data_IF_220916745245
#
_entry.id   IF_220916745245
#
_cell.length_a   1.000
_cell.length_b   1.000
_cell.length_c   1.000
_cell.angle_alpha   90.00
_cell.angle_beta   90.00
_cell.angle_gamma   90.00
#
_symmetry.space_group_name_H-M   'P 1'
#
loop_
_entity.id
_entity.type
_entity.pdbx_description
1 polymer ?
#
# COMPACT_ATOMS: atom_id res chain seq x y z
N UNK A 1 20.21 -5.11 -14.45
CA UNK A 1 20.81 -3.79 -14.17
C UNK A 1 19.46 -2.65 -14.92
N UNK A 2 19.42 -3.33 -16.13
CA UNK A 2 18.25 -1.58 -17.07
C UNK A 2 16.79 -2.36 -16.49
N UNK A 3 16.75 -3.65 -16.90
CA UNK A 3 15.31 -3.94 -15.92
C UNK A 3 14.65 -3.64 -14.64
N UNK A 4 15.44 -3.26 -13.83
CA UNK A 4 14.78 -3.21 -12.73
C UNK A 4 14.68 -1.49 -12.21
N UNK A 5 16.07 -0.57 -13.29
CA UNK A 5 15.88 1.24 -13.53
C UNK A 5 14.34 1.27 -14.42
N UNK A 6 14.06 0.30 -15.14
CA UNK A 6 12.90 0.93 -16.14
C UNK A 6 11.66 0.31 -15.43
N UNK A 7 12.03 -0.29 -14.78
CA UNK A 7 10.58 -1.02 -13.76
C UNK A 7 9.87 0.23 -12.73
N UNK A 8 11.25 0.62 -11.75
CA UNK A 8 11.38 1.96 -11.06
C UNK A 8 10.67 3.28 -11.89
N UNK A 9 11.09 3.11 -12.79
CA UNK A 9 10.47 4.70 -13.80
C UNK A 9 9.43 4.50 -14.05
N UNK A 10 8.71 3.33 -14.49
CA UNK A 10 7.55 3.04 -14.71
C UNK A 10 6.57 3.22 -13.37
N UNK A 11 7.16 2.81 -12.33
CA UNK A 11 6.02 3.02 -10.84
C UNK A 11 6.24 4.67 -10.14
N UNK A 12 7.35 5.15 -10.54
CA UNK A 12 7.77 6.33 -10.51
C UNK A 12 6.52 7.47 -11.71
N UNK A 13 6.42 7.18 -12.59
CA UNK A 13 5.52 8.06 -13.68
C UNK A 13 4.21 7.64 -13.40
N UNK A 14 4.14 6.52 -12.85
CA UNK A 14 2.71 5.64 -12.54
C UNK A 14 1.68 6.46 -10.90
N UNK A 15 2.97 6.83 -10.24
CA UNK A 15 2.75 7.51 -9.12
C UNK A 15 2.53 9.21 -9.33
N UNK A 16 2.99 9.71 -10.05
CA UNK A 16 2.99 11.01 -10.73
C UNK A 16 1.77 11.27 -10.92
N UNK A 17 1.10 10.61 -11.91
CA UNK A 17 -0.16 10.12 -12.25
C UNK A 17 -1.42 10.25 -11.31
N UNK A 18 -1.22 9.21 -10.28
CA UNK A 18 -1.84 9.48 -9.06
C UNK A 18 -2.08 10.69 -8.49
N UNK A 19 -1.19 11.38 -8.26
CA UNK A 19 -0.61 12.12 -7.45
C UNK A 19 -1.51 13.73 -8.38
N UNK A 20 -1.42 13.85 -9.52
CA UNK A 20 -1.67 14.59 -10.18
C UNK A 20 -3.59 14.13 -10.40
N UNK A 21 -4.18 13.52 -10.69
CA UNK A 21 -5.70 12.75 -10.25
C UNK A 21 -5.94 13.08 -8.82
N UNK A 22 -5.15 13.00 -7.79
CA UNK A 22 -5.41 13.52 -6.69
C UNK A 22 -5.94 14.81 -6.51
N UNK A 23 -4.86 15.63 -6.15
CA UNK A 23 -5.14 17.25 -6.63
C UNK A 23 -6.40 17.65 -7.51
N UNK A 24 -6.56 17.13 -8.61
CA UNK A 24 -7.95 17.26 -9.99
C UNK A 24 -8.73 16.94 -9.04
N UNK A 25 -9.46 15.64 -8.79
CA UNK A 25 -10.33 15.34 -7.77
C UNK A 25 -10.67 16.10 -6.61
N UNK A 26 -9.76 16.51 -5.93
CA UNK A 26 -10.04 17.53 -4.65
C UNK A 26 -10.31 18.65 -5.26
N UNK A 27 -9.64 18.97 -5.97
CA UNK A 27 -10.19 20.46 -6.25
C UNK A 27 -11.73 20.26 -6.95
N UNK A 28 -11.86 19.52 -7.84
CA UNK A 28 -13.53 19.27 -8.09
C UNK A 28 -14.17 19.13 -7.11
N UNK A 29 -14.40 18.61 -6.12
CA UNK A 29 -14.49 18.07 -4.57
C UNK A 29 -15.07 19.49 -4.32
N UNK A 30 -14.15 20.35 -3.91
CA UNK A 30 -14.28 21.78 -3.42
C UNK A 30 -15.11 22.49 -4.29
N UNK A 31 -15.28 22.46 -5.34
CA UNK A 31 -15.76 23.69 -6.60
C UNK A 31 -17.42 23.08 -6.36
N UNK A 32 -17.39 21.58 -6.54
CA UNK A 32 -18.66 21.02 -6.29
C UNK A 32 -19.49 21.10 -4.80
N UNK A 33 -19.04 21.34 -4.21
CA UNK A 33 -19.45 21.86 -2.81
C UNK A 33 -19.81 23.24 -2.67
N UNK A 34 -19.12 24.30 -3.41
CA UNK A 34 -19.19 25.24 -3.26
C UNK A 34 -20.29 25.58 -4.17
N UNK A 35 -20.09 25.21 -5.74
CA UNK A 35 -21.18 25.94 -6.47
C UNK A 35 -22.63 25.52 -6.42
N UNK A 36 -22.68 24.06 -5.73
CA UNK A 36 -23.71 23.07 -6.00
C UNK A 36 -24.43 22.99 -4.39
N UNK A 37 -23.71 23.22 -3.19
CA UNK A 37 -24.24 23.01 -1.74
C UNK A 37 -25.02 21.73 -1.42
N UNK A 38 -24.26 20.76 -2.10
CA UNK A 38 -25.32 19.47 -1.59
C UNK A 38 -25.43 19.14 -0.19
N UNK A 39 -26.40 18.40 0.04
CA UNK A 39 -26.64 18.05 1.09
C UNK A 39 -27.07 16.83 1.58
N UNK A 40 -26.81 16.24 3.03
CA UNK A 40 -26.70 14.97 3.17
C UNK A 40 -26.38 13.56 2.45
N UNK A 41 -26.77 13.30 2.14
CA UNK A 41 -26.31 11.92 1.00
C UNK A 41 -25.25 12.17 0.00
N UNK A 42 -25.43 13.37 -0.53
CA UNK A 42 -24.76 13.81 -1.68
C UNK A 42 -23.25 14.22 -1.15
N UNK A 43 -23.44 15.16 0.14
CA UNK A 43 -22.18 15.56 0.76
C UNK A 43 -21.17 14.21 0.81
N UNK A 44 -22.26 13.25 1.46
CA UNK A 44 -21.48 12.34 2.21
C UNK A 44 -20.77 11.79 1.05
N UNK A 45 -21.38 10.91 -0.02
CA UNK A 45 -20.77 10.22 -1.30
C UNK A 45 -19.08 11.24 -1.88
N UNK A 46 -19.44 12.57 -1.82
CA UNK A 46 -18.85 13.08 -2.64
C UNK A 46 -17.72 13.29 -1.30
N UNK A 47 -17.45 13.19 -0.29
CA UNK A 47 -16.56 13.10 0.81
C UNK A 47 -15.75 12.05 1.52
N UNK A 48 -16.90 10.86 0.91
CA UNK A 48 -16.11 9.24 0.67
C UNK A 48 -15.43 9.62 -0.41
N UNK A 49 -15.33 9.90 -2.10
CA UNK A 49 -14.78 9.50 -2.99
C UNK A 49 -13.40 10.57 -2.36
N UNK A 50 -13.68 11.89 -1.99
CA UNK A 50 -12.37 12.44 -1.69
C UNK A 50 -11.33 11.63 -0.90
N UNK A 51 -11.85 10.74 0.43
CA UNK A 51 -11.40 10.09 1.11
C UNK A 51 -10.23 9.01 0.80
N UNK A 52 -11.63 8.09 -0.22
CA UNK A 52 -11.05 6.95 -1.31
C UNK A 52 -9.76 7.80 -2.29
N UNK A 53 -9.81 8.99 -2.52
CA UNK A 53 -8.91 9.00 -3.75
C UNK A 53 -7.57 9.75 -2.66
N UNK A 54 -7.79 10.48 -1.74
CA UNK A 54 -6.30 10.06 -0.92
C UNK A 54 -5.88 8.55 -0.66
N UNK A 55 -6.41 7.75 0.06
CA UNK A 55 -5.80 6.46 0.36
C UNK A 55 -4.98 5.81 -0.98
N UNK A 56 -5.56 6.38 -2.12
CA UNK A 56 -5.23 5.66 -3.11
C UNK A 56 -3.93 6.42 -3.13
N UNK A 57 -3.79 7.12 -3.50
CA UNK A 57 -2.44 8.07 -3.77
C UNK A 57 -1.40 7.56 -2.77
N UNK A 58 -1.73 7.34 -1.12
CA UNK A 58 -1.27 6.79 -0.07
C UNK A 58 -0.48 5.57 -0.51
N UNK A 59 -1.15 4.75 -1.45
CA UNK A 59 -1.02 3.50 -1.81
C UNK A 59 0.18 3.39 -2.62
N UNK A 60 0.20 4.59 -3.67
CA UNK A 60 0.90 4.76 -4.70
C UNK A 60 2.71 4.98 -4.47
N UNK A 61 2.62 5.97 -3.19
CA UNK A 61 3.82 6.45 -2.41
C UNK A 61 4.25 4.91 -1.66
N UNK A 62 3.77 4.27 -0.77
CA UNK A 62 4.08 3.15 -0.40
C UNK A 62 4.36 2.30 -1.17
N UNK A 63 4.03 1.93 -2.77
CA UNK A 63 4.64 1.10 -3.54
C UNK A 63 6.02 1.86 -4.12
N UNK A 64 6.11 3.24 -4.37
CA UNK A 64 7.19 3.76 -5.18
C UNK A 64 8.03 3.96 -3.95
N UNK A 65 7.89 3.60 -2.74
CA UNK A 65 8.83 3.30 -1.09
C UNK A 65 9.39 1.89 -1.39
N UNK A 66 8.15 1.14 -1.54
CA UNK A 66 9.07 -0.42 -2.02
C UNK A 66 10.04 -0.25 -3.11
N UNK A 67 9.72 0.00 -4.51
CA UNK A 67 10.24 0.04 -5.28
C UNK A 67 12.15 0.83 -5.41
N UNK A 68 11.94 1.86 -4.16
CA UNK A 68 13.20 2.73 -3.96
C UNK A 68 14.34 1.37 -3.48
N UNK A 69 13.62 0.88 -1.92
CA UNK A 69 14.28 -0.22 -1.13
C UNK A 69 14.57 -1.60 -1.93
N UNK A 70 14.10 -1.96 -3.25
CA UNK A 70 14.39 -2.92 -3.82
C UNK A 70 15.84 -2.65 -4.72
N UNK A 71 16.06 -1.29 -5.06
CA UNK A 71 17.17 -0.76 -5.73
C UNK A 71 18.31 -0.97 -4.86
N UNK A 72 18.02 -0.54 -3.20
CA UNK A 72 19.27 -0.67 -2.36
C UNK A 72 19.77 -2.13 -1.45
N UNK A 73 18.80 -2.92 -2.05
CA UNK A 73 18.62 -4.63 -1.32
C UNK A 73 19.65 -5.17 -2.19
N UNK A 74 20.79 -5.85 -1.83
CA UNK A 74 21.02 -6.87 -2.32
C UNK A 74 20.03 -8.29 -3.03
N UNK A 75 19.11 -7.82 -3.61
CA UNK A 75 18.19 -8.77 -4.30
C UNK A 75 18.04 -10.39 -4.77
N UNK A 76 20.04 -9.73 -5.16
CA UNK A 76 20.57 -11.95 -5.71
C UNK A 76 21.02 -12.39 -3.90
N UNK A 77 21.28 -11.42 -2.77
CA UNK A 77 21.82 -12.29 -1.59
C UNK A 77 21.26 -12.77 -0.63
N UNK A 78 21.64 -13.65 -0.33
CA UNK A 78 20.95 -15.03 0.23
C UNK A 78 19.92 -15.05 0.97
N UNK A 79 19.97 -14.16 1.75
CA UNK A 79 19.00 -12.97 3.01
C UNK A 79 17.57 -12.20 2.18
N UNK A 80 17.74 -11.57 1.26
CA UNK A 80 16.87 -11.50 0.09
C UNK A 80 15.79 -12.49 -0.05
N UNK A 81 16.55 -13.59 -0.73
CA UNK A 81 16.53 -14.88 -1.37
C UNK A 81 15.03 -15.61 -0.44
N UNK A 82 15.32 -15.02 1.22
CA UNK A 82 15.22 -15.72 2.15
C UNK A 82 13.21 -15.46 2.38
N UNK A 83 13.45 -14.12 2.01
CA UNK A 83 12.34 -13.68 2.80
C UNK A 83 11.47 -13.11 1.43
N UNK A 84 11.83 -12.89 0.45
CA UNK A 84 11.39 -12.65 -0.76
C UNK A 84 9.78 -13.16 -1.50
N UNK A 85 9.96 -14.75 -0.49
CA UNK A 85 8.40 -15.18 -0.74
C UNK A 85 7.17 -15.19 0.33
N UNK A 86 8.05 -14.00 1.23
CA UNK A 86 6.73 -13.84 2.32
C UNK A 86 6.40 -12.44 1.77
N UNK A 87 7.73 -11.68 1.13
CA UNK A 87 7.09 -10.22 0.86
C UNK A 87 6.05 -10.41 -0.18
N UNK A 88 6.27 -10.93 -1.29
CA UNK A 88 5.25 -11.49 -2.74
C UNK A 88 3.95 -11.88 -2.09
N UNK A 89 4.02 -12.88 -1.42
CA UNK A 89 2.75 -12.87 -0.59
C UNK A 89 1.89 -12.12 -0.27
N UNK A 90 2.55 -10.93 0.97
CA UNK A 90 2.16 -10.26 1.43
C UNK A 90 1.54 -8.93 0.76
N UNK A 91 2.28 -8.76 -0.88
CA UNK A 91 2.11 -7.88 -2.00
C UNK A 91 1.01 -8.15 -2.72
N UNK A 92 0.39 -9.89 -2.69
CA UNK A 92 -0.49 -10.28 -3.52
C UNK A 92 -2.08 -9.92 -2.68
N UNK A 93 -1.56 -10.28 -1.18
CA UNK A 93 -2.51 -9.78 -0.36
C UNK A 93 -3.34 -8.48 -0.32
N UNK A 94 -2.32 -8.28 0.02
CA UNK A 94 -2.62 -6.38 0.01
C UNK A 94 -2.49 -5.32 -1.38
N UNK A 95 -2.58 -6.48 -2.19
CA UNK A 95 -2.84 -6.25 -3.80
C UNK A 95 -4.50 -6.53 -3.82
N UNK A 96 -5.03 -7.67 -3.50
CA UNK A 96 -6.15 -8.05 -3.72
C UNK A 96 -7.16 -7.48 -2.43
N UNK A 97 -6.69 -6.99 -1.36
CA UNK A 97 -7.82 -6.32 -0.48
C UNK A 97 -7.52 -4.98 -0.82
N UNK A 98 -6.51 -3.95 -1.95
CA UNK A 98 -7.17 -2.96 -2.53
C UNK A 98 -8.12 -3.11 -3.73
N UNK A 99 -8.00 -3.96 -4.85
CA UNK A 99 -8.95 -4.17 -5.64
C UNK A 99 -10.35 -4.20 -5.17
N UNK A 100 -10.52 -5.64 -3.88
CA UNK A 100 -11.42 -5.71 -3.74
C UNK A 100 -12.30 -4.40 -2.54
N UNK A 101 -11.45 -3.70 -1.78
CA UNK A 101 -12.11 -2.36 -1.24
C UNK A 101 -12.23 -1.15 -2.38
N UNK A 102 -12.30 -0.81 -3.79
CA UNK A 102 -12.07 -0.18 -4.53
C UNK A 102 -13.76 -1.10 -5.51
N UNK A 103 -13.77 -2.33 -5.37
CA UNK A 103 -15.11 -2.37 -5.92
C UNK A 103 -16.23 -2.64 -5.17
N UNK A 104 -15.49 -3.29 -3.67
CA UNK A 104 -16.56 -2.97 -2.64
C UNK A 104 -17.42 -1.36 -2.76
N UNK A 105 -16.71 -0.33 -2.78
CA UNK A 105 -17.01 0.86 -2.74
C UNK A 105 -17.73 1.51 -4.11
N UNK A 106 -17.19 1.39 -5.11
CA UNK A 106 -18.19 1.43 -6.30
C UNK A 106 -19.50 0.70 -6.81
N UNK A 107 -19.84 -0.49 -6.25
CA UNK A 107 -20.96 -1.36 -6.17
C UNK A 107 -21.34 -1.48 -4.63
N UNK A 108 -20.70 -0.72 -4.05
CA UNK A 108 -21.87 -0.68 -2.71
C UNK A 108 -22.22 -2.11 -1.94
N UNK A 109 -21.08 -3.07 -2.13
CA UNK A 109 -20.99 -4.39 -1.71
C UNK A 109 -20.61 -4.12 -0.30
N UNK A 110 -21.16 -3.99 0.60
CA UNK A 110 -20.76 -4.15 1.76
C UNK A 110 -20.45 -5.76 2.57
N UNK A 111 -20.63 -6.93 1.94
CA UNK A 111 -19.95 -8.07 2.09
C UNK A 111 -18.69 -8.33 2.22
N UNK A 112 -18.37 -7.51 0.64
CA UNK A 112 -17.23 -8.02 0.15
C UNK A 112 -16.15 -6.53 0.68
N UNK A 113 -16.68 -5.24 1.43
CA UNK A 113 -15.91 -4.97 2.10
C UNK A 113 -15.66 -5.33 3.48
N UNK A 114 -16.47 -5.90 3.88
CA UNK A 114 -16.35 -6.71 5.58
C UNK A 114 -15.08 -7.85 5.44
N UNK A 115 -15.75 -8.70 4.57
CA UNK A 115 -14.44 -9.75 3.63
C UNK A 115 -13.25 -9.03 3.37
N UNK A 116 -13.04 -7.91 2.97
CA UNK A 116 -11.74 -7.12 2.95
C UNK A 116 -11.14 -6.59 4.26
N UNK A 117 -12.01 -6.03 5.12
CA UNK A 117 -11.62 -5.72 6.44
C UNK A 117 -10.84 -7.16 7.30
N UNK A 118 -11.43 -7.96 7.42
CA UNK A 118 -11.20 -9.23 7.88
C UNK A 118 -9.84 -9.75 7.49
N UNK A 119 -9.37 -9.29 5.97
CA UNK A 119 -7.92 -9.90 5.55
C UNK A 119 -7.31 -9.06 5.99
N UNK A 120 -6.92 -8.04 7.08
CA UNK A 120 -6.26 -6.83 7.12
C UNK A 120 -5.69 -7.85 9.08
N UNK A 121 -6.34 -8.38 9.50
CA UNK A 121 -5.53 -9.50 10.28
C UNK A 121 -4.36 -11.22 9.82
N UNK A 122 -4.69 -10.96 8.68
CA UNK A 122 -3.78 -11.64 7.62
C UNK A 122 -2.24 -10.76 7.44
N UNK A 123 -2.52 -9.33 7.05
CA UNK A 123 -1.61 -8.77 6.27
C UNK A 123 -1.06 -8.25 7.61
N UNK A 124 -1.32 -8.28 8.90
CA UNK A 124 -1.03 -8.22 10.18
C UNK A 124 0.24 -8.99 10.48
N UNK A 125 -0.78 -10.14 10.72
CA UNK A 125 -0.04 -11.63 11.27
C UNK A 125 1.42 -11.53 9.93
N UNK A 126 1.30 -11.43 8.91
CA UNK A 126 2.58 -11.86 7.64
C UNK A 126 3.34 -10.99 8.20
N UNK A 127 3.38 -9.73 8.25
CA UNK A 127 4.37 -8.34 8.90
C UNK A 127 4.77 -8.87 10.18
N UNK A 128 4.00 -8.87 10.88
CA UNK A 128 4.62 -9.54 12.37
C UNK A 128 5.67 -10.93 11.85
N UNK A 129 5.10 -11.65 11.64
CA UNK A 129 6.30 -12.90 11.35
C UNK A 129 7.28 -12.32 10.61
N UNK A 130 7.80 -11.66 9.82
CA UNK A 130 8.77 -11.28 8.94
C UNK A 130 9.36 -10.70 9.80
N UNK A 131 9.62 -9.41 10.25
CA UNK A 131 9.70 -8.65 11.12
C UNK A 131 10.52 -9.69 12.87
N UNK A 132 9.66 -10.06 13.41
CA UNK A 132 9.97 -11.26 14.21
C UNK A 132 11.43 -12.47 13.71
N UNK A 133 11.57 -13.29 12.18
CA UNK A 133 11.85 -13.56 11.74
C UNK A 133 13.65 -12.48 11.60
N UNK A 134 13.57 -11.78 11.02
CA UNK A 134 14.32 -10.70 11.09
C UNK A 134 15.39 -10.20 11.62
N UNK A 135 14.78 -10.02 13.11
CA UNK A 135 15.28 -9.96 14.22
C UNK A 135 16.16 -10.57 14.66
N UNK A 136 15.76 -11.93 14.49
CA UNK A 136 16.18 -13.37 15.12
C UNK A 136 17.09 -13.23 14.57
N UNK A 137 17.07 -13.13 12.73
CA UNK A 137 18.32 -13.42 12.43
C UNK A 137 19.58 -12.41 12.43
N UNK A 138 19.28 -11.21 13.14
CA UNK A 138 20.24 -10.09 13.50
C UNK A 138 20.60 -10.33 15.11
N UNK A 139 20.15 -11.32 15.56
CA UNK A 139 20.39 -11.20 17.12
C UNK A 139 21.24 -12.42 17.41
N UNK A 140 22.37 -11.32 18.10
CA UNK A 140 24.06 -12.06 18.13
C UNK A 140 24.93 -12.16 17.11
N UNK A 141 24.18 -12.16 15.98
CA UNK A 141 25.46 -11.48 15.03
C UNK A 141 26.30 -10.16 14.92
N UNK A 142 27.55 -10.27 14.53
CA UNK A 142 28.21 -9.33 13.70
C UNK A 142 27.74 -8.90 12.62
N UNK A 143 26.91 -8.13 12.22
CA UNK A 143 26.45 -8.10 10.27
C UNK A 143 27.40 -6.27 10.22
N UNK A 144 27.67 -6.98 8.65
CA UNK A 144 28.18 -6.27 8.09
C UNK A 144 27.17 -4.84 7.46
N UNK A 145 27.85 -4.00 7.11
CA UNK A 145 26.94 -2.65 6.76
C UNK A 145 26.44 -2.99 5.57
N UNK A 146 26.12 -3.81 4.48
CA UNK A 146 26.01 -4.46 3.39
C UNK A 146 24.33 -5.29 4.32
N UNK A 147 24.64 -6.24 5.07
CA UNK A 147 23.80 -7.23 5.75
C UNK A 147 22.75 -6.01 6.40
N UNK A 148 23.70 -5.06 7.41
CA UNK A 148 21.99 -4.24 7.47
C UNK A 148 21.54 -3.48 6.78
N UNK A 149 22.27 -2.71 5.63
CA UNK A 149 20.94 -2.21 5.16
C UNK A 149 19.87 -3.02 4.24
N UNK A 150 20.34 -4.56 4.37
CA UNK A 150 19.42 -5.20 3.43
C UNK A 150 18.31 -5.60 4.60
N UNK A 151 18.48 -5.73 5.74
CA UNK A 151 17.90 -5.97 6.86
C UNK A 151 17.03 -4.74 7.11
N UNK A 152 17.20 -3.76 7.21
CA UNK A 152 16.65 -2.77 7.13
C UNK A 152 15.63 -2.27 5.70
N UNK A 153 16.20 -2.73 4.67
CA UNK A 153 15.51 -2.45 3.37
C UNK A 153 14.14 -3.32 3.57
N UNK A 154 14.48 -4.79 4.22
CA UNK A 154 13.40 -5.87 3.96
C UNK A 154 12.34 -5.02 5.17
N UNK A 155 12.92 -4.53 5.60
CA UNK A 155 11.64 -4.61 7.00
C UNK A 155 11.00 -3.50 6.60
N UNK A 156 11.86 -2.40 6.26
CA UNK A 156 10.67 -1.89 5.38
C UNK A 156 9.71 -1.74 4.37
N UNK A 157 10.60 -2.78 3.22
CA UNK A 157 9.48 -3.44 2.58
C UNK A 157 8.21 -4.23 3.10
N UNK A 158 8.29 -4.91 4.35
CA UNK A 158 7.70 -5.49 4.72
C UNK A 158 6.32 -4.50 5.57
N UNK A 159 6.99 -3.46 6.03
CA UNK A 159 6.09 -2.43 6.66
C UNK A 159 5.63 -1.69 5.62
N UNK A 160 6.07 -1.39 4.47
CA UNK A 160 5.29 -0.39 3.68
C UNK A 160 3.70 -1.38 3.04
N UNK A 161 4.42 -2.52 2.61
CA UNK A 161 3.21 -3.78 1.79
C UNK A 161 2.36 -3.77 3.41
N UNK A 162 2.17 -3.76 4.60
CA UNK A 162 0.90 -3.71 5.77
C UNK A 162 0.34 -2.86 5.64
N UNK A 163 1.08 -1.29 5.39
CA UNK A 163 0.33 0.19 5.47
C UNK A 163 -0.34 0.27 3.68
N UNK A 164 -0.21 -0.67 2.93
CA UNK A 164 -1.32 -0.77 1.48
C UNK A 164 -2.58 -1.23 2.07
N UNK A 165 -2.55 -2.66 3.02
CA UNK A 165 -3.12 -3.22 3.91
C UNK A 165 -4.42 -2.22 4.51
N UNK A 166 -3.63 -1.74 5.57
CA UNK A 166 -4.38 -0.32 5.96
C UNK A 166 -4.88 0.47 5.30
N UNK A 167 -5.15 0.89 4.09
CA UNK A 167 -5.45 1.66 3.38
C UNK A 167 -6.59 0.77 2.21
N UNK A 168 -6.16 -0.25 2.07
CA UNK A 168 -7.06 -0.77 1.59
C UNK A 168 -8.59 -0.87 2.27
N UNK A 169 -7.76 -1.45 3.84
CA UNK A 169 -9.13 -1.63 4.94
C UNK A 169 -9.59 -0.35 5.16
N UNK A 170 -9.42 0.99 5.40
CA UNK A 170 -9.94 1.80 5.23
C UNK A 170 -10.81 2.84 3.69
N UNK A 171 -10.29 1.99 3.15
CA UNK A 171 -11.15 2.71 1.41
C UNK A 171 -12.47 1.53 1.57
N UNK A 172 -12.39 -0.34 2.56
CA UNK A 172 -13.37 -1.25 2.21
C UNK A 172 -14.65 -0.17 3.48
N UNK A 173 -13.58 0.10 4.58
CA UNK A 173 -14.59 0.96 5.87
C UNK A 173 -15.50 2.36 4.68
N UNK A 174 -14.78 3.19 4.54
CA UNK A 174 -15.87 4.19 3.40
C UNK A 174 -17.10 3.58 2.42
N UNK A 175 -16.54 2.33 2.29
CA UNK A 175 -17.74 1.61 1.49
C UNK A 175 -18.66 1.03 2.30
N UNK A 176 -18.87 0.85 3.40
CA UNK A 176 -20.23 0.43 4.56
C UNK A 176 -21.10 2.00 4.89
N UNK A 177 -20.04 2.66 4.89
CA UNK A 177 -20.95 4.21 5.36
C UNK A 177 -21.29 5.09 4.66
#
# INVERSE_FOLDING_TARGET
ENTDAALYAEINDNERIIDSLEVKIRNEVINTIVLYSPRATNLRMIISYYDMTAYLERIGDLLLNIARYLLKADIRGELFGKYKPNLVKMLELTGNMTQNAIFAFNYEDIQLAKDTIELDNEADRMYHTVDAALLNNCTGKALTEQEMSDVLSLNSMSYNIERIGDNATNIAEAAIF
#
